data_IF_396872557323
#
_entry.id   IF_396872557323
#
_cell.length_a   1.000
_cell.length_b   1.000
_cell.length_c   1.000
_cell.angle_alpha   90.00
_cell.angle_beta   90.00
_cell.angle_gamma   90.00
#
_symmetry.space_group_name_H-M   'P 1'
#
loop_
_entity.id
_entity.type
_entity.pdbx_description
1 polymer ?
#
# COMPACT_ATOMS: atom_id res chain seq x y z
N UNK A 1 46.50 -19.60 40.55
CA UNK A 1 46.84 -19.04 39.98
C UNK A 1 46.08 -18.44 38.78
N UNK A 2 44.30 -19.37 38.99
CA UNK A 2 43.93 -19.22 37.79
C UNK A 2 42.19 -18.94 37.40
N UNK A 3 42.20 -17.79 38.42
CA UNK A 3 40.97 -17.43 38.65
C UNK A 3 40.69 -15.52 37.90
N UNK A 4 42.18 -15.00 37.44
CA UNK A 4 42.14 -13.95 37.23
C UNK A 4 41.43 -13.57 35.55
N UNK A 5 41.23 -14.61 35.07
CA UNK A 5 41.84 -14.96 33.62
C UNK A 5 39.79 -15.03 33.07
N UNK A 6 39.03 -15.95 34.11
CA UNK A 6 37.24 -15.93 33.85
C UNK A 6 37.00 -14.73 34.32
N UNK A 7 37.36 -13.92 35.13
CA UNK A 7 36.82 -12.59 35.07
C UNK A 7 36.59 -11.77 34.05
N UNK A 8 37.47 -11.83 33.50
CA UNK A 8 37.65 -10.81 32.11
C UNK A 8 36.85 -11.36 30.77
N UNK A 9 37.05 -12.17 31.07
CA UNK A 9 35.85 -12.74 29.74
C UNK A 9 34.70 -13.10 29.99
N UNK A 10 34.12 -12.45 31.18
CA UNK A 10 32.94 -12.39 31.63
C UNK A 10 33.05 -11.19 31.42
N UNK A 11 33.34 -9.94 31.95
CA UNK A 11 33.05 -8.80 31.74
C UNK A 11 32.92 -8.29 29.88
N UNK A 12 34.24 -8.57 29.30
CA UNK A 12 34.06 -8.49 27.76
C UNK A 12 32.68 -9.37 27.54
N UNK A 13 32.06 -10.36 27.63
CA UNK A 13 31.03 -11.47 27.49
C UNK A 13 29.47 -10.08 27.07
N UNK A 14 29.42 -9.84 28.60
CA UNK A 14 28.45 -8.63 29.17
C UNK A 14 28.45 -7.28 28.37
N UNK A 15 29.61 -7.11 28.36
CA UNK A 15 29.55 -5.97 27.48
C UNK A 15 29.36 -5.72 25.92
N UNK A 16 29.85 -7.10 25.33
CA UNK A 16 29.29 -6.93 24.22
C UNK A 16 27.95 -7.89 24.16
N UNK A 17 27.49 -8.53 24.94
CA UNK A 17 26.06 -8.69 24.89
C UNK A 17 24.90 -7.59 25.11
N UNK A 18 25.45 -6.19 26.02
CA UNK A 18 24.87 -5.00 26.24
C UNK A 18 24.73 -3.93 24.87
N UNK A 19 26.08 -4.18 23.84
CA UNK A 19 26.17 -3.57 23.05
C UNK A 19 24.91 -3.90 21.75
N UNK A 20 25.13 -5.33 21.80
CA UNK A 20 24.44 -5.86 21.14
C UNK A 20 22.86 -5.51 21.20
N UNK A 21 22.54 -6.07 22.31
CA UNK A 21 21.23 -5.47 22.88
C UNK A 21 20.69 -4.06 22.88
N UNK A 22 21.58 -3.21 22.54
CA UNK A 22 21.11 -1.80 22.68
C UNK A 22 21.23 -1.72 20.60
N UNK A 23 22.05 -2.37 19.83
CA UNK A 23 21.81 -2.12 18.58
C UNK A 23 20.20 -2.78 18.05
N UNK A 24 20.30 -3.73 18.90
CA UNK A 24 18.86 -4.61 18.33
C UNK A 24 17.73 -3.19 18.59
N UNK A 25 17.29 -2.90 19.45
CA UNK A 25 16.51 -1.94 20.03
C UNK A 25 16.58 -0.45 18.94
N UNK A 26 17.76 -0.44 18.23
CA UNK A 26 17.76 0.91 16.97
C UNK A 26 17.39 0.38 15.75
N UNK A 27 17.36 -1.23 15.61
CA UNK A 27 17.19 -1.84 14.29
C UNK A 27 16.00 -1.72 14.24
N UNK A 28 15.33 -2.41 14.93
CA UNK A 28 13.71 -2.70 15.03
C UNK A 28 12.91 -2.11 14.36
N UNK A 29 12.40 -0.44 14.66
CA UNK A 29 11.64 0.56 14.18
C UNK A 29 12.14 0.59 12.89
N UNK A 30 12.89 1.17 12.29
CA UNK A 30 13.68 1.18 10.97
C UNK A 30 12.72 -0.15 9.68
N UNK A 31 13.02 -1.12 10.06
CA UNK A 31 12.77 -2.27 9.68
C UNK A 31 10.75 -2.51 8.97
N UNK A 32 10.26 -1.93 10.48
CA UNK A 32 8.44 -2.09 10.34
C UNK A 32 8.63 -0.57 8.66
N UNK A 33 9.04 0.06 8.87
CA UNK A 33 8.73 1.49 8.18
C UNK A 33 9.62 1.06 6.53
N UNK A 34 10.44 0.66 6.75
CA UNK A 34 10.99 0.05 5.48
C UNK A 34 9.93 -0.85 4.80
N UNK A 35 9.29 -1.99 5.63
CA UNK A 35 8.26 -3.09 4.83
C UNK A 35 7.08 -2.22 4.27
N UNK A 36 6.52 -1.50 5.64
CA UNK A 36 5.53 -0.12 4.78
C UNK A 36 5.53 0.47 3.96
N UNK A 37 6.67 1.33 3.92
CA UNK A 37 7.04 2.06 2.64
C UNK A 37 6.64 0.79 1.43
N UNK A 38 7.40 -0.67 1.12
CA UNK A 38 7.63 -0.88 0.05
C UNK A 38 6.13 -1.40 -0.12
N UNK A 39 5.15 -1.85 0.72
CA UNK A 39 4.03 -2.17 0.56
C UNK A 39 3.00 -1.27 -0.19
N UNK A 40 2.96 -0.04 0.70
CA UNK A 40 2.30 0.95 -0.05
C UNK A 40 2.91 1.15 -1.67
N UNK A 41 4.01 0.89 -1.91
CA UNK A 41 4.20 1.37 -3.12
C UNK A 41 3.97 0.18 -3.68
N UNK A 42 3.59 -0.77 -3.99
CA UNK A 42 3.50 -1.76 -4.32
C UNK A 42 1.66 -1.60 -4.95
N UNK A 43 1.31 -1.74 -3.46
CA UNK A 43 -0.19 -0.84 -3.58
C UNK A 43 -0.27 -0.06 -4.78
N UNK A 44 0.31 0.99 -4.76
CA UNK A 44 0.30 1.94 -5.27
C UNK A 44 0.47 1.75 -7.49
N UNK A 45 1.72 0.86 -7.30
CA UNK A 45 1.92 0.41 -8.44
C UNK A 45 0.26 -0.62 -9.05
N UNK A 46 -0.14 -0.99 -8.16
CA UNK A 46 -1.21 -2.28 -8.49
C UNK A 46 -2.59 -1.51 -8.99
N UNK A 47 -2.66 -0.47 -8.21
CA UNK A 47 -3.41 0.59 -8.60
C UNK A 47 -2.86 1.20 -10.02
N UNK A 48 -1.84 1.44 -9.89
CA UNK A 48 -1.52 2.24 -11.32
C UNK A 48 -2.09 1.57 -13.10
N UNK A 49 -1.60 0.10 -13.00
CA UNK A 49 -2.10 -0.91 -13.43
C UNK A 49 -3.54 -0.70 -13.56
N UNK A 50 -4.02 -1.24 -12.67
CA UNK A 50 -5.38 -1.22 -12.51
C UNK A 50 -6.08 -0.45 -13.26
N UNK A 51 -5.79 1.28 -13.17
CA UNK A 51 -6.15 1.73 -14.07
C UNK A 51 -6.28 1.96 -15.25
N UNK A 52 -5.23 1.37 -15.77
CA UNK A 52 -5.00 0.89 -17.20
C UNK A 52 -6.16 0.11 -18.04
N UNK A 53 -5.72 -0.83 -16.89
CA UNK A 53 -7.12 -2.05 -16.91
C UNK A 53 -8.64 -1.52 -17.47
N UNK A 54 -8.58 -0.57 -16.35
CA UNK A 54 -10.04 -0.05 -16.16
C UNK A 54 -10.65 0.72 -17.50
N UNK A 55 -9.46 1.40 -17.66
CA UNK A 55 -9.39 2.00 -18.85
C UNK A 55 -9.99 1.43 -20.09
N UNK A 56 -9.08 0.75 -20.53
CA UNK A 56 -9.27 -0.51 -21.62
C UNK A 56 -10.71 -0.98 -21.56
N UNK A 57 -11.58 -1.20 -19.72
CA UNK A 57 -12.91 -2.00 -20.08
C UNK A 57 -13.47 -1.02 -20.35
N UNK A 58 -12.89 0.26 -19.71
CA UNK A 58 -14.44 1.35 -19.98
C UNK A 58 -14.77 1.64 -21.97
N UNK A 59 -13.34 1.72 -22.68
CA UNK A 59 -13.38 1.91 -23.92
C UNK A 59 -13.74 0.30 -24.69
N UNK A 60 -14.09 -0.41 -24.14
CA UNK A 60 -14.55 -2.00 -24.66
C UNK A 60 -15.72 -2.02 -24.14
N UNK A 61 -16.44 -1.60 -23.36
CA UNK A 61 -17.97 -1.56 -22.54
C UNK A 61 -18.57 -0.34 -22.50
N UNK A 62 -18.36 0.57 -22.48
CA UNK A 62 -18.75 1.98 -22.80
C UNK A 62 -19.67 2.18 -21.25
N UNK A 63 -18.70 1.63 -20.79
CA UNK A 63 -19.21 1.61 -18.46
C UNK A 63 -18.42 1.44 -18.06
N UNK A 64 -18.65 1.83 -16.63
CA UNK A 64 -17.26 1.43 -15.55
C UNK A 64 -18.03 0.01 -15.30
N UNK A 65 -16.78 -0.75 -14.49
CA UNK A 65 -17.15 -1.61 -13.49
C UNK A 65 -18.21 -1.40 -12.71
N UNK A 66 -19.59 -2.38 -12.33
CA UNK A 66 -20.63 -1.89 -10.87
C UNK A 66 -20.58 -2.98 -10.20
N UNK A 67 -19.70 -3.62 -9.90
CA UNK A 67 -19.57 -4.75 -8.75
C UNK A 67 -17.87 -4.98 -8.77
N UNK A 68 -17.41 -5.42 -7.52
CA UNK A 68 -16.33 -5.98 -7.14
C UNK A 68 -15.57 -7.15 -7.43
N UNK A 69 -16.80 -7.72 -8.11
CA UNK A 69 -16.20 -8.97 -8.88
C UNK A 69 -15.76 -8.63 -10.27
N UNK A 70 -16.66 -8.00 -11.08
CA UNK A 70 -15.84 -7.43 -12.37
C UNK A 70 -14.91 -6.13 -11.99
N UNK A 71 -14.92 -5.42 -10.90
CA UNK A 71 -13.55 -4.79 -11.18
C UNK A 71 -12.02 -6.33 -10.41
N UNK A 72 -12.46 -7.09 -9.52
CA UNK A 72 -11.25 -8.36 -9.34
C UNK A 72 -10.87 -8.54 -11.07
N UNK A 73 -12.46 -9.26 -11.44
CA UNK A 73 -11.88 -9.76 -12.92
C UNK A 73 -10.36 -9.03 -14.26
N UNK A 74 -11.34 -7.64 -14.07
CA UNK A 74 -10.46 -6.73 -14.25
C UNK A 74 -9.09 -6.53 -14.49
N UNK A 75 -8.88 -6.70 -12.77
CA UNK A 75 -7.63 -5.79 -12.06
C UNK A 75 -6.81 -7.04 -11.51
N UNK A 76 -7.35 -8.05 -11.82
CA UNK A 76 -6.17 -9.25 -10.94
C UNK A 76 -6.35 -10.35 -11.96
N UNK A 77 -6.90 -10.35 -13.68
CA UNK A 77 -6.64 -11.04 -14.25
C UNK A 77 -5.20 -11.92 -14.72
N UNK A 78 -4.50 -10.95 -14.62
CA UNK A 78 -2.91 -11.60 -15.16
C UNK A 78 -2.03 -11.23 -13.84
N UNK A 79 -2.60 -10.67 -13.12
CA UNK A 79 -1.52 -10.40 -11.39
C UNK A 79 -1.28 -10.96 -10.28
N UNK A 80 -2.73 -11.94 -10.27
CA UNK A 80 -3.01 -12.96 -9.06
C UNK A 80 -3.66 -12.26 -7.97
N UNK A 81 -4.06 -12.32 -7.31
CA UNK A 81 -4.63 -11.56 -5.97
C UNK A 81 -3.14 -10.98 -5.19
N UNK A 82 -3.17 -10.18 -5.07
CA UNK A 82 -1.98 -9.63 -4.01
C UNK A 82 -2.12 -9.64 -2.64
N UNK A 83 -0.67 -10.51 -1.62
CA UNK A 83 -0.92 -10.45 0.07
C UNK A 83 -1.24 -8.99 0.50
N UNK A 84 -1.28 -8.36 0.05
CA UNK A 84 -1.60 -6.66 0.89
C UNK A 84 -3.08 -6.19 0.45
N UNK A 85 -3.51 -6.79 -0.58
CA UNK A 85 -5.07 -6.41 -0.58
C UNK A 85 -5.99 -7.17 0.37
N UNK A 86 -6.90 -6.89 1.22
CA UNK A 86 -8.10 -7.07 1.65
C UNK A 86 -9.25 -7.44 0.88
N UNK A 87 -9.70 -6.31 0.03
CA UNK A 87 -11.10 -6.17 -0.59
C UNK A 87 -10.68 -4.77 -1.44
N UNK A 88 -11.54 -4.89 -2.79
CA UNK A 88 -11.81 -3.77 -3.35
C UNK A 88 -13.29 -3.27 -3.53
N UNK A 89 -13.56 -2.04 -3.28
CA UNK A 89 -14.96 -1.92 -3.82
C UNK A 89 -15.32 -0.77 -4.90
N UNK A 90 -16.09 -1.05 -5.58
CA UNK A 90 -16.40 0.14 -6.43
C UNK A 90 -17.60 0.84 -6.16
N UNK A 91 -17.76 2.21 -6.58
CA UNK A 91 -18.48 3.68 -6.17
C UNK A 91 -19.21 3.97 -7.60
N UNK A 92 -19.99 3.52 -8.51
CA UNK A 92 -20.41 4.51 -9.34
C UNK A 92 -21.38 5.53 -9.06
N UNK A 93 -21.49 5.67 -7.68
CA UNK A 93 -22.96 6.77 -7.20
C UNK A 93 -22.07 7.71 -6.35
N UNK A 94 -21.03 7.87 -6.40
CA UNK A 94 -19.86 9.81 -6.14
C UNK A 94 -20.56 10.67 -6.46
N UNK A 95 -20.58 12.18 -6.03
CA UNK A 95 -20.94 13.00 -5.91
C UNK A 95 -20.22 14.06 -6.77
N UNK A 96 -18.83 13.49 -6.58
CA UNK A 96 -17.61 14.32 -7.43
C UNK A 96 -16.66 13.31 -8.82
N UNK A 97 -16.97 12.18 -8.92
CA UNK A 97 -16.47 11.33 -9.93
C UNK A 97 -17.54 10.43 -10.42
N UNK A 98 -17.36 9.90 -11.45
CA UNK A 98 -18.15 9.05 -12.49
C UNK A 98 -18.07 7.47 -11.47
N UNK A 99 -16.79 7.46 -11.38
CA UNK A 99 -16.79 6.35 -10.93
C UNK A 99 -15.22 6.22 -9.92
N UNK A 100 -15.16 5.78 -8.48
CA UNK A 100 -14.37 5.36 -7.62
C UNK A 100 -14.31 3.98 -7.38
N UNK A 101 -13.16 3.84 -7.37
CA UNK A 101 -12.54 2.18 -7.08
C UNK A 101 -11.61 1.90 -5.81
N UNK A 102 -11.58 1.53 -4.75
CA UNK A 102 -10.89 1.28 -3.57
C UNK A 102 -10.50 0.31 -3.33
N UNK A 103 -8.99 0.59 -2.89
CA UNK A 103 -8.37 -0.86 -3.03
C UNK A 103 -7.84 -0.96 -1.17
N UNK A 104 -8.56 -1.93 -0.51
CA UNK A 104 -8.39 -1.83 0.82
C UNK A 104 -6.85 -2.27 0.96
N UNK A 105 -6.21 -2.08 1.90
CA UNK A 105 -5.20 -2.84 2.07
C UNK A 105 -5.34 -3.41 3.56
N UNK A 106 -4.48 -4.47 3.25
CA UNK A 106 -4.24 -5.62 5.40
C UNK A 106 -3.93 -4.97 6.08
N UNK A 107 -3.96 -5.26 7.36
CA UNK A 107 -3.87 -4.37 8.25
C UNK A 107 -2.74 -4.91 8.86
N UNK A 108 -2.61 -5.60 8.65
CA UNK A 108 -1.14 -6.49 9.10
C UNK A 108 -0.09 -5.90 8.33
N UNK A 109 -0.26 -5.13 7.18
CA UNK A 109 0.85 -4.75 6.73
C UNK A 109 1.13 -3.26 6.41
N UNK A 110 0.16 -2.44 6.96
CA UNK A 110 -0.03 -1.07 6.73
C UNK A 110 -0.96 -0.08 7.96
N UNK A 111 0.37 0.04 9.34
CA UNK A 111 -0.71 0.42 10.39
C UNK A 111 -1.56 2.11 9.75
N UNK A 112 -2.68 1.44 10.07
CA UNK A 112 -3.32 2.68 10.65
C UNK A 112 -3.46 3.57 11.20
N UNK A 113 -3.25 4.75 10.65
CA UNK A 113 -3.66 6.02 12.50
C UNK A 113 -4.29 6.48 13.40
N UNK A 114 -5.57 5.86 12.64
CA UNK A 114 -6.78 5.51 12.96
C UNK A 114 -7.73 4.34 13.03
N UNK A 115 -7.82 3.98 13.98
CA UNK A 115 -9.01 2.62 13.68
C UNK A 115 -10.06 2.53 12.08
N UNK A 116 -9.53 2.88 10.99
CA UNK A 116 -10.43 3.53 10.10
C UNK A 116 -9.51 2.58 8.83
N UNK A 117 -10.32 1.89 8.45
CA UNK A 117 -9.66 1.14 7.64
C UNK A 117 -8.93 1.98 6.06
N UNK A 118 -7.72 1.25 6.35
CA UNK A 118 -6.40 1.89 5.26
C UNK A 118 -6.84 1.45 3.55
N UNK A 119 -6.76 2.55 2.38
CA UNK A 119 -7.48 2.03 1.19
C UNK A 119 -6.11 2.94 0.48
N UNK A 120 -5.91 2.87 -0.99
CA UNK A 120 -5.93 3.91 -2.24
C UNK A 120 -7.17 3.71 -2.82
N UNK A 121 -7.52 4.65 -3.05
CA UNK A 121 -8.72 4.56 -4.08
C UNK A 121 -7.85 5.45 -5.81
N UNK A 122 -9.07 4.85 -6.57
CA UNK A 122 -8.48 5.58 -7.81
C UNK A 122 -10.09 6.46 -8.13
N UNK A 123 -10.36 7.69 -8.55
CA UNK A 123 -11.41 7.88 -9.44
C UNK A 123 -11.37 8.70 -10.61
N UNK A 124 -12.36 8.44 -11.41
CA UNK A 124 -12.19 9.05 -12.99
C UNK A 124 -13.58 9.91 -13.26
N UNK A 125 -13.16 10.75 -13.86
CA UNK A 125 -14.56 11.26 -14.56
C UNK A 125 -14.04 11.30 -15.87
N UNK A 126 -15.30 11.36 -17.04
CA UNK A 126 -15.48 11.48 -18.52
C UNK A 126 -14.48 12.86 -18.69
N UNK A 127 -13.87 12.84 -19.58
CA UNK A 127 -13.08 14.14 -20.08
C UNK A 127 -12.66 14.05 -21.65
N UNK A 128 -13.20 14.91 -22.34
CA UNK A 128 -12.65 15.01 -23.81
C UNK A 128 -11.15 15.22 -23.86
N UNK A 129 -10.18 15.30 -22.62
CA UNK A 129 -9.11 15.21 -22.89
C UNK A 129 -8.20 14.59 -22.20
N UNK A 130 -8.85 13.35 -21.64
CA UNK A 130 -7.69 12.79 -21.13
C UNK A 130 -7.56 11.03 -21.88
N UNK A 131 -6.38 10.19 -21.21
CA UNK A 131 -6.27 9.16 -21.52
C UNK A 131 -7.91 7.79 -21.80
N UNK A 132 -7.96 7.60 -22.98
CA UNK A 132 -9.68 6.89 -23.31
C UNK A 132 -11.34 7.61 -23.06
N UNK A 133 -10.76 9.21 -23.29
CA UNK A 133 -11.54 9.99 -22.64
C UNK A 133 -12.16 9.38 -21.36
N UNK A 134 -11.33 9.52 -20.24
CA UNK A 134 -10.85 9.67 -19.25
C UNK A 134 -10.12 10.43 -18.45
N UNK A 135 -10.28 11.09 -17.22
CA UNK A 135 -9.35 11.99 -16.41
C UNK A 135 -9.30 10.87 -15.12
N UNK A 136 -8.43 10.61 -14.74
CA UNK A 136 -8.52 10.10 -13.63
C UNK A 136 -7.50 10.77 -12.33
N UNK A 137 -7.75 10.50 -11.23
CA UNK A 137 -7.17 11.18 -9.90
C UNK A 137 -6.76 10.06 -8.91
N UNK A 138 -5.64 9.76 -8.53
CA UNK A 138 -5.65 8.68 -6.92
C UNK A 138 -5.31 9.69 -5.96
N UNK A 139 -5.57 8.58 -4.93
CA UNK A 139 -5.39 9.05 -3.23
C UNK A 139 -5.77 7.90 -2.60
N UNK A 140 -5.35 7.86 -0.75
CA UNK A 140 -4.89 7.53 -0.50
C UNK A 140 -6.01 7.67 1.02
N UNK A 141 -6.69 6.86 1.89
CA UNK A 141 -6.90 7.32 3.36
C UNK A 141 -6.80 6.28 3.96
N UNK A 142 -6.39 6.62 5.55
CA UNK A 142 -5.80 5.47 6.41
C UNK A 142 -4.08 5.10 6.21
N UNK A 143 -3.35 5.57 5.39
CA UNK A 143 -2.18 6.08 4.84
C UNK A 143 -1.17 7.00 5.46
N UNK A 144 0.12 7.13 5.72
CA UNK A 144 0.44 8.52 5.87
C UNK A 144 1.10 8.68 4.63
N UNK A 145 1.09 10.36 4.95
CA UNK A 145 0.85 10.90 3.24
C UNK A 145 2.74 10.91 2.57
N UNK A 146 3.43 10.71 4.32
CA UNK A 146 5.05 10.70 3.75
C UNK A 146 5.06 9.00 2.71
N UNK A 147 4.24 8.37 3.09
CA UNK A 147 4.43 6.79 2.35
C UNK A 147 4.01 6.81 0.67
N UNK A 148 3.07 8.01 0.57
CA UNK A 148 2.27 8.41 -1.01
C UNK A 148 2.75 9.25 -2.01
N UNK A 149 3.28 8.40 -3.39
CA UNK A 149 3.86 9.25 -4.15
C UNK A 149 2.92 10.56 -4.59
N UNK A 150 3.81 10.99 -4.60
CA UNK A 150 3.19 12.47 -5.39
C UNK A 150 2.22 12.73 -6.09
N UNK A 151 1.70 11.30 -7.19
CA UNK A 151 0.59 11.59 -7.61
C UNK A 151 -0.71 11.48 -7.56
N UNK A 152 0.01 10.66 -5.80
CA UNK A 152 -1.76 10.41 -5.50
C UNK A 152 -1.63 11.14 -3.94
N UNK A 153 -1.02 12.47 -4.00
CA UNK A 153 -0.91 13.59 -2.64
C UNK A 153 -1.98 14.90 -3.66
N UNK A 154 -2.65 14.81 -4.70
CA UNK A 154 -3.64 15.79 -5.02
C UNK A 154 -5.13 15.79 -4.93
#
# INVERSE_FOLDING_TARGET
MKNRQNGMIERRAILLLVLFGALAVFAVPQVSDFSERLTVNEAYHFAKESRLRLSEFYVLSARFPSTESEVRSVTTANLGHPDFLKGVEVDNDDQQYDVVVKFYLNEDVVESPSDSESFIFLAANKSTGGVAGLKWSCGARGVDEDLLPAECLS
#
